data_IF_065039158602
#
_entry.id   IF_065039158602
#
_cell.length_a   1.000
_cell.length_b   1.000
_cell.length_c   1.000
_cell.angle_alpha   90.00
_cell.angle_beta   90.00
_cell.angle_gamma   90.00
#
_symmetry.space_group_name_H-M   'P 1'
#
loop_
_entity.id
_entity.type
_entity.pdbx_description
1 polymer ?
#
# COMPACT_ATOMS: atom_id res chain seq x y z
N UNK A 1 27.68 -12.49 2.28
CA UNK A 1 27.02 -10.83 1.95
C UNK A 1 26.38 -10.49 0.56
N UNK A 2 26.73 -11.29 -0.24
CA UNK A 2 26.48 -11.13 -1.62
C UNK A 2 25.02 -12.08 -1.44
N UNK A 3 24.61 -12.96 -1.06
CA UNK A 3 23.33 -13.74 -0.19
C UNK A 3 22.46 -12.07 -0.44
N UNK A 4 23.13 -11.16 0.66
CA UNK A 4 22.24 -10.05 1.10
C UNK A 4 22.34 -9.31 0.19
N UNK A 5 22.48 -9.06 -0.59
CA UNK A 5 22.63 -8.16 -1.78
C UNK A 5 21.39 -8.75 -2.81
N UNK A 6 20.90 -9.98 -3.08
CA UNK A 6 20.49 -10.59 -3.60
C UNK A 6 19.15 -10.78 -3.23
N UNK A 7 18.96 -10.92 -1.80
CA UNK A 7 17.73 -10.40 -1.05
C UNK A 7 16.93 -9.00 -1.08
N UNK A 8 17.93 -8.37 -1.33
CA UNK A 8 17.25 -6.90 -1.29
C UNK A 8 16.68 -6.57 -2.67
N UNK A 9 17.05 -6.84 -3.73
CA UNK A 9 16.78 -7.37 -5.01
C UNK A 9 15.35 -8.21 -5.14
N UNK A 10 15.30 -9.17 -4.43
CA UNK A 10 14.02 -10.26 -4.64
C UNK A 10 13.04 -9.43 -4.21
N UNK A 11 13.26 -8.53 -3.02
CA UNK A 11 12.03 -8.13 -2.60
C UNK A 11 11.49 -6.87 -3.57
N UNK A 12 12.31 -6.36 -4.55
CA UNK A 12 11.56 -5.46 -5.37
C UNK A 12 10.26 -5.48 -5.66
N UNK A 13 9.65 -4.39 -5.94
CA UNK A 13 8.46 -4.68 -6.51
C UNK A 13 8.32 -3.86 -7.85
N UNK A 14 7.68 -4.33 -9.09
CA UNK A 14 8.10 -3.57 -10.21
C UNK A 14 6.58 -2.65 -10.30
N UNK A 15 7.27 -1.42 -10.04
CA UNK A 15 5.93 -0.47 -10.14
C UNK A 15 5.70 -0.46 -11.85
N UNK A 16 6.48 -0.72 -12.54
CA UNK A 16 5.52 -0.97 -13.89
C UNK A 16 4.47 -2.10 -14.13
N UNK A 17 4.15 -2.80 -13.37
CA UNK A 17 3.15 -3.62 -13.76
C UNK A 17 2.20 -2.70 -12.78
N UNK A 18 2.05 -1.99 -11.93
CA UNK A 18 1.16 -1.44 -11.60
C UNK A 18 0.19 -0.74 -12.43
N UNK A 19 0.86 -0.05 -13.47
CA UNK A 19 0.55 0.25 -14.88
C UNK A 19 -0.63 -0.49 -15.33
N UNK A 20 -0.48 -1.57 -15.65
CA UNK A 20 -1.53 -2.33 -15.52
C UNK A 20 -2.75 -2.60 -15.17
N UNK A 21 -2.91 -2.28 -13.90
CA UNK A 21 -3.91 -1.66 -13.37
C UNK A 21 -4.88 -1.32 -13.77
N UNK A 22 -5.87 -1.47 -14.59
CA UNK A 22 -7.44 -0.84 -14.67
C UNK A 22 -7.84 0.12 -13.83
N UNK A 23 -8.51 -0.43 -12.13
CA UNK A 23 -8.70 0.42 -11.00
C UNK A 23 -7.78 1.12 -10.94
N UNK A 24 -8.69 2.71 -10.97
CA UNK A 24 -7.37 3.50 -10.53
C UNK A 24 -7.17 3.47 -9.33
N UNK A 25 -7.80 3.34 -8.16
CA UNK A 25 -7.64 3.29 -6.47
C UNK A 25 -6.68 2.30 -6.45
N UNK A 26 -7.28 1.09 -7.08
CA UNK A 26 -5.96 -0.07 -7.11
C UNK A 26 -4.72 0.43 -7.71
N UNK A 27 -4.59 0.52 -8.75
CA UNK A 27 -3.55 1.40 -8.93
C UNK A 27 -2.53 1.74 -8.47
N UNK A 28 -3.18 2.85 -7.57
CA UNK A 28 -2.90 4.02 -6.67
C UNK A 28 -1.72 3.44 -5.45
N UNK A 29 -2.72 2.64 -5.01
CA UNK A 29 -2.32 1.73 -4.04
C UNK A 29 -1.17 0.80 -3.93
N UNK A 30 -0.88 0.19 -5.49
CA UNK A 30 0.10 -0.31 -5.77
C UNK A 30 1.28 0.42 -5.68
N UNK A 31 1.08 1.46 -6.39
CA UNK A 31 2.21 2.26 -6.55
C UNK A 31 2.97 2.89 -5.51
N UNK A 32 1.74 2.94 -4.63
CA UNK A 32 2.19 3.64 -3.15
C UNK A 32 3.21 2.61 -2.35
N UNK A 33 2.79 1.24 -2.58
CA UNK A 33 3.65 0.26 -1.96
C UNK A 33 4.64 0.13 -2.53
N UNK A 34 5.05 0.27 -4.11
CA UNK A 34 6.33 -0.05 -4.86
C UNK A 34 7.15 0.74 -4.69
N UNK A 35 6.46 2.39 -4.69
CA UNK A 35 7.60 3.07 -4.42
C UNK A 35 7.60 3.91 -3.01
N UNK A 36 6.92 3.38 -1.81
CA UNK A 36 6.55 3.82 -0.61
C UNK A 36 6.67 5.32 -0.47
N UNK A 37 5.52 5.51 -1.28
CA UNK A 37 5.63 7.19 -1.34
C UNK A 37 4.15 7.31 -0.79
N UNK A 38 3.37 7.73 0.33
CA UNK A 38 2.50 7.53 0.62
C UNK A 38 1.54 9.18 -0.60
N UNK A 39 2.38 9.84 -1.04
CA UNK A 39 1.42 10.75 -2.16
C UNK A 39 0.50 10.09 -3.00
N UNK A 40 0.70 8.97 -3.39
CA UNK A 40 -0.04 7.83 -4.09
C UNK A 40 -1.63 7.84 -3.51
N UNK A 41 -1.70 7.24 -2.14
CA UNK A 41 -2.42 7.39 -1.23
C UNK A 41 -3.66 8.28 -1.66
N UNK A 42 -2.92 9.50 -1.53
CA UNK A 42 -3.97 10.56 -1.70
C UNK A 42 -4.39 10.65 -2.56
N UNK A 43 -4.41 10.35 -3.62
CA UNK A 43 -5.41 10.07 -5.12
C UNK A 43 -6.07 9.32 -4.91
N UNK A 44 -6.32 8.38 -3.83
CA UNK A 44 -7.01 6.97 -3.92
C UNK A 44 -8.96 7.89 -3.87
N UNK A 45 -9.60 7.97 -4.23
CA UNK A 45 -10.81 8.33 -4.26
C UNK A 45 -11.85 7.67 -2.61
N UNK A 46 -11.98 6.49 -2.97
CA UNK A 46 -12.33 5.58 -1.69
C UNK A 46 -11.43 5.82 -0.54
N UNK A 47 -12.40 6.52 0.35
CA UNK A 47 -11.48 6.67 1.83
C UNK A 47 -11.14 5.85 2.03
N UNK A 48 -11.80 4.55 2.62
CA UNK A 48 -11.16 3.47 3.50
C UNK A 48 -10.11 2.98 2.88
N UNK A 49 -10.06 2.65 1.62
CA UNK A 49 -8.81 2.21 0.83
C UNK A 49 -7.63 3.22 0.92
N UNK A 50 -8.13 4.40 0.76
CA UNK A 50 -7.15 5.48 1.26
C UNK A 50 -6.49 4.98 2.16
N UNK A 51 -7.19 5.05 3.29
CA UNK A 51 -6.97 5.00 5.24
C UNK A 51 -5.95 4.16 4.86
N UNK A 52 -6.57 2.52 4.46
CA UNK A 52 -5.42 1.56 4.42
C UNK A 52 -4.07 1.91 3.69
N UNK A 53 -4.26 2.65 2.45
CA UNK A 53 -2.48 2.79 1.97
C UNK A 53 -2.12 3.43 3.09
N UNK A 54 -2.46 4.87 3.48
CA UNK A 54 -1.74 5.65 4.29
C UNK A 54 -1.36 4.84 5.36
N UNK A 55 -1.81 4.01 6.35
CA UNK A 55 -1.49 2.70 7.05
C UNK A 55 -0.49 1.78 7.09
N UNK A 56 -0.81 1.23 5.97
CA UNK A 56 0.55 0.83 5.05
C UNK A 56 1.73 1.11 4.89
N UNK A 57 1.96 1.98 4.20
CA UNK A 57 3.03 2.42 3.41
C UNK A 57 3.86 3.45 4.71
N UNK A 58 2.95 4.27 5.22
CA UNK A 58 3.10 4.79 6.29
C UNK A 58 3.68 4.02 7.88
N UNK A 59 3.65 2.97 7.69
CA UNK A 59 3.31 1.80 9.10
C UNK A 59 2.59 2.20 10.23
N UNK A 60 1.95 2.82 9.72
CA UNK A 60 0.76 3.35 10.97
C UNK A 60 0.16 3.00 11.10
N UNK A 61 -0.29 2.01 11.96
CA UNK A 61 -1.54 1.09 12.61
C UNK A 61 -2.63 2.73 12.81
N UNK A 62 -2.94 3.43 13.62
CA UNK A 62 -3.80 4.60 13.68
C UNK A 62 -5.04 4.72 12.48
N UNK A 63 -3.80 4.37 11.39
CA UNK A 63 -4.68 4.92 10.25
C UNK A 63 -6.14 4.17 10.00
N UNK A 64 -5.40 2.70 10.45
CA UNK A 64 -6.54 1.45 10.28
C UNK A 64 -7.85 1.78 10.89
N UNK A 65 -7.83 2.61 11.91
CA UNK A 65 -9.09 2.90 12.57
C UNK A 65 -10.25 4.19 12.44
N UNK A 66 -9.71 4.77 11.61
CA UNK A 66 -10.18 5.68 10.31
C UNK A 66 -11.04 5.07 9.36
N UNK A 67 -10.99 3.62 9.09
CA UNK A 67 -11.61 2.51 8.04
C UNK A 67 -12.90 2.35 8.69
N UNK A 68 -13.88 2.98 7.75
CA UNK A 68 -15.65 2.17 8.32
C UNK A 68 -16.04 1.38 8.20
N UNK A 69 -15.34 0.84 7.13
CA UNK A 69 -15.94 -0.67 7.00
C UNK A 69 -15.58 -1.73 8.01
N UNK A 70 -16.10 -2.48 8.54
CA UNK A 70 -15.39 -3.68 9.88
C UNK A 70 -14.41 -4.31 9.56
N UNK A 71 -14.91 -5.20 8.23
CA UNK A 71 -14.04 -5.75 7.31
C UNK A 71 -12.76 -5.27 6.89
N UNK A 72 -12.60 -4.29 6.30
CA UNK A 72 -11.44 -4.02 5.63
C UNK A 72 -10.38 -3.20 6.87
N UNK A 73 -11.10 -2.40 7.97
CA UNK A 73 -10.58 -2.29 8.84
C UNK A 73 -9.36 -3.64 9.55
N UNK A 74 -10.45 -4.89 9.45
CA UNK A 74 -9.54 -6.20 10.04
C UNK A 74 -8.59 -6.30 9.32
N UNK A 75 -8.59 -6.03 7.92
CA UNK A 75 -7.65 -6.66 6.88
C UNK A 75 -6.75 -5.52 7.35
N UNK A 76 -6.86 -4.00 7.64
CA UNK A 76 -5.69 -3.00 7.41
C UNK A 76 -4.72 -3.79 8.67
N UNK A 77 -5.64 -3.84 9.97
CA UNK A 77 -5.23 -4.50 11.11
C UNK A 77 -4.40 -5.30 10.89
N UNK A 78 -4.32 -6.61 10.17
CA UNK A 78 -4.15 -7.63 9.64
C UNK A 78 -2.55 -7.38 9.33
N UNK A 79 -2.17 -6.42 8.85
CA UNK A 79 -1.04 -6.47 8.49
C UNK A 79 0.41 -5.79 9.49
N UNK A 80 -0.46 -5.19 10.82
CA UNK A 80 0.29 -5.05 11.61
C UNK A 80 0.56 -6.03 13.07
#
# INVERSE_FOLDING_TARGET
>A
FFAFFLLSIAKSYSSSSCYNISNKDKKNMCLAKAKSQSSYCYNISNNDTKNMCIAVVKGKKSYCYNIRSRDEKNVCLSNF
#
